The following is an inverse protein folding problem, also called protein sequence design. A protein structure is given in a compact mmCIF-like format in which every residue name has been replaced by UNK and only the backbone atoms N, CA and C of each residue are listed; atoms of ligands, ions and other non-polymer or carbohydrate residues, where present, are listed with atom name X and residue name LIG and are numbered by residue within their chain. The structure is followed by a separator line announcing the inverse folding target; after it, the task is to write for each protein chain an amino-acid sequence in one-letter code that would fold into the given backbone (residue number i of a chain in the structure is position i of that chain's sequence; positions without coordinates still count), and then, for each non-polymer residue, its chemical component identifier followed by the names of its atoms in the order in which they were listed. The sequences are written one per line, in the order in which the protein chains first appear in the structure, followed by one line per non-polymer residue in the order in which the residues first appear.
data_IF_839359789035
#
_entry.id   IF_839359789035
#
_cell.length_a   1.000
_cell.length_b   1.000
_cell.length_c   1.000
_cell.angle_alpha   90.00
_cell.angle_beta   90.00
_cell.angle_gamma   90.00
#
_symmetry.space_group_name_H-M   'P 1'
#
loop_
_entity.id
_entity.type
_entity.pdbx_description
1 polymer ?
#
# COMPACT_ATOMS: atom_id res chain seq x y z
N UNK A 1 -2.84 -16.93 -32.47
CA UNK A 1 -3.40 -15.87 -31.75
C UNK A 1 -2.96 -15.33 -30.18
N UNK A 2 -3.29 -14.23 -29.78
CA UNK A 2 -3.15 -13.72 -28.84
C UNK A 2 -4.09 -13.77 -27.85
N UNK A 3 -4.30 -14.11 -26.73
CA UNK A 3 -5.69 -14.28 -26.13
C UNK A 3 -5.23 -13.60 -24.77
N UNK A 4 -4.00 -13.40 -24.26
CA UNK A 4 -3.35 -12.82 -23.40
C UNK A 4 -2.60 -11.21 -23.31
N UNK A 5 -2.98 -10.31 -23.80
CA UNK A 5 -2.19 -9.25 -23.94
C UNK A 5 -1.35 -8.81 -23.00
N UNK A 6 -1.15 -9.52 -22.05
CA UNK A 6 0.32 -9.51 -21.41
C UNK A 6 1.30 -10.27 -22.09
N UNK A 7 0.96 -11.38 -22.70
CA UNK A 7 1.65 -12.32 -23.43
C UNK A 7 1.93 -11.68 -25.58
N UNK A 8 2.67 -10.54 -25.01
CA UNK A 8 2.25 -9.58 -26.76
C UNK A 8 4.06 -9.92 -27.17
N UNK A 9 4.37 -10.50 -26.29
CA UNK A 9 5.98 -10.83 -26.96
C UNK A 9 6.29 -12.28 -26.77
N UNK A 10 7.31 -12.83 -27.18
CA UNK A 10 7.53 -13.66 -27.66
C UNK A 10 7.16 -14.93 -28.31
N UNK A 11 7.42 -16.39 -27.96
CA UNK A 11 6.51 -17.70 -28.82
C UNK A 11 6.24 -18.26 -27.47
N UNK A 12 4.76 -18.29 -27.45
CA UNK A 12 3.82 -19.24 -26.55
C UNK A 12 3.40 -20.17 -27.31
N UNK A 13 3.75 -21.69 -26.89
CA UNK A 13 2.90 -22.87 -27.50
C UNK A 13 1.30 -22.81 -27.85
N UNK A 14 0.34 -22.71 -26.65
CA UNK A 14 -0.63 -22.35 -26.67
C UNK A 14 -0.93 -21.14 -27.84
N UNK A 15 -0.22 -20.12 -28.04
CA UNK A 15 -1.10 -19.33 -28.72
C UNK A 15 -0.19 -19.59 -30.32
N UNK A 16 0.39 -20.41 -30.70
CA UNK A 16 0.60 -20.66 -32.39
C UNK A 16 -0.37 -21.38 -32.52
N UNK A 17 -0.90 -20.63 -33.77
CA UNK A 17 -2.34 -21.33 -34.89
C UNK A 17 -1.70 -22.49 -36.28
N UNK A 18 -0.58 -21.54 -36.74
CA UNK A 18 -0.36 -22.60 -37.98
C UNK A 18 1.79 -22.28 -37.59
N UNK A 19 2.63 -23.01 -38.23
CA UNK A 19 3.68 -22.74 -38.33
C UNK A 19 3.97 -23.29 -39.65
N UNK A 20 4.78 -22.98 -40.58
CA UNK A 20 5.42 -23.56 -41.87
C UNK A 20 6.82 -22.67 -42.22
N UNK A 21 7.29 -23.87 -43.09
CA UNK A 21 9.07 -23.27 -43.65
C UNK A 21 8.78 -22.48 -44.93
N UNK A 22 9.21 -21.28 -45.18
CA UNK A 22 9.05 -20.73 -46.23
C UNK A 22 9.94 -21.76 -47.54
N UNK A 23 9.02 -20.83 -48.56
CA UNK A 23 9.72 -21.74 -50.05
C UNK A 23 11.41 -21.38 -50.12
N UNK A 24 11.59 -21.45 -50.95
CA UNK A 24 13.15 -21.07 -51.38
C UNK A 24 13.36 -19.58 -52.04
N UNK A 25 11.74 -19.41 -52.11
CA UNK A 25 11.58 -18.38 -52.66
C UNK A 25 11.35 -17.28 -51.31
N UNK A 26 11.48 -17.50 -50.43
CA UNK A 26 10.88 -16.63 -48.96
C UNK A 26 9.55 -17.14 -48.94
N UNK A 27 8.43 -17.15 -49.58
CA UNK A 27 7.18 -17.34 -49.67
C UNK A 27 6.59 -18.27 -48.52
N UNK A 28 5.64 -18.08 -48.16
CA UNK A 28 4.66 -18.57 -47.13
C UNK A 28 3.42 -18.50 -47.65
N UNK A 29 2.77 -19.43 -47.30
CA UNK A 29 1.40 -19.33 -47.02
C UNK A 29 0.97 -20.08 -45.94
N UNK A 30 -0.50 -19.64 -45.40
CA UNK A 30 -1.26 -19.81 -44.54
C UNK A 30 -2.62 -20.28 -44.84
N UNK A 31 -3.16 -21.50 -44.84
CA UNK A 31 -4.44 -21.71 -45.43
C UNK A 31 -5.13 -22.12 -43.97
N UNK A 32 -6.16 -21.97 -43.62
CA UNK A 32 -7.19 -22.49 -42.73
C UNK A 32 -7.86 -21.63 -42.54
N UNK A 33 -9.51 -22.46 -41.91
CA UNK A 33 -11.14 -21.89 -42.05
C UNK A 33 -11.04 -20.99 -40.15
N UNK A 34 -10.27 -21.45 -39.56
CA UNK A 34 -10.67 -21.12 -38.29
C UNK A 34 -10.31 -19.94 -37.55
N UNK A 35 -10.11 -18.55 -38.47
CA UNK A 35 -10.38 -17.29 -37.61
C UNK A 35 -11.24 -16.56 -37.56
N UNK A 36 -11.72 -15.93 -36.08
CA UNK A 36 -12.99 -15.33 -35.94
C UNK A 36 -13.77 -14.33 -36.66
N UNK A 37 -14.70 -13.92 -37.37
CA UNK A 37 -15.05 -12.90 -37.73
C UNK A 37 -14.73 -10.99 -36.91
N UNK A 38 -14.98 -11.48 -35.98
CA UNK A 38 -14.46 -10.52 -35.16
C UNK A 38 -12.93 -9.98 -35.18
N UNK A 39 -12.43 -9.32 -34.91
CA UNK A 39 -10.84 -8.48 -34.88
C UNK A 39 -10.32 -9.62 -33.73
N UNK A 40 -9.11 -9.89 -33.83
CA UNK A 40 -8.09 -10.65 -32.91
C UNK A 40 -7.13 -9.76 -32.74
N UNK A 41 -6.31 -9.99 -31.68
CA UNK A 41 -4.69 -9.81 -31.92
C UNK A 41 -3.73 -11.26 -32.40
N UNK A 42 -2.67 -10.75 -33.29
CA UNK A 42 -2.05 -11.71 -34.17
C UNK A 42 -0.75 -11.66 -33.81
N UNK A 43 0.10 -12.65 -34.03
CA UNK A 43 1.38 -12.47 -34.40
C UNK A 43 1.87 -13.23 -34.82
N UNK A 44 3.01 -12.60 -36.47
CA UNK A 44 3.85 -13.62 -36.90
C UNK A 44 4.94 -13.52 -36.13
N UNK A 45 5.88 -14.77 -36.21
CA UNK A 45 7.11 -14.46 -35.58
C UNK A 45 7.75 -15.56 -36.90
N UNK A 46 8.78 -14.92 -37.19
CA UNK A 46 9.86 -15.31 -37.90
C UNK A 46 11.25 -15.49 -37.72
N UNK A 47 11.94 -16.37 -37.62
CA UNK A 47 13.13 -16.98 -37.00
C UNK A 47 14.11 -18.13 -37.86
N UNK A 48 15.43 -17.63 -37.87
CA UNK A 48 16.35 -18.60 -38.12
C UNK A 48 16.84 -19.94 -37.73
N UNK A 49 15.96 -20.31 -36.21
CA UNK A 49 16.63 -20.58 -35.09
C UNK A 49 16.73 -22.27 -35.64
N UNK A 50 17.38 -23.30 -35.13
CA UNK A 50 17.45 -24.70 -35.58
C UNK A 50 16.41 -25.10 -34.68
N UNK A 51 15.63 -26.12 -35.43
CA UNK A 51 14.21 -27.39 -34.66
C UNK A 51 15.36 -27.86 -33.63
N UNK A 52 16.13 -28.21 -33.50
CA UNK A 52 16.98 -29.04 -31.90
C UNK A 52 17.17 -27.84 -30.81
N UNK A 53 17.76 -26.68 -31.58
CA UNK A 53 17.79 -25.77 -30.24
C UNK A 53 16.67 -24.91 -29.54
N UNK A 54 15.12 -25.34 -29.92
CA UNK A 54 14.01 -24.77 -29.56
C UNK A 54 13.80 -25.15 -27.97
N UNK A 55 14.23 -26.04 -26.92
CA UNK A 55 13.89 -26.50 -25.93
C UNK A 55 13.92 -25.65 -24.80
N UNK A 56 14.99 -24.33 -24.89
CA UNK A 56 14.72 -23.43 -23.67
C UNK A 56 14.65 -22.11 -24.55
N UNK A 57 15.56 -21.63 -25.38
CA UNK A 57 15.92 -20.39 -25.75
C UNK A 57 15.00 -19.83 -26.32
N UNK A 58 13.78 -20.62 -27.20
CA UNK A 58 12.94 -19.80 -27.64
C UNK A 58 11.28 -19.40 -26.77
N UNK A 59 11.43 -20.19 -25.74
CA UNK A 59 10.32 -20.02 -24.82
C UNK A 59 10.53 -18.78 -24.02
N UNK A 60 11.73 -18.68 -24.11
CA UNK A 60 12.07 -17.08 -23.13
C UNK A 60 11.65 -15.87 -24.30
N UNK A 61 11.58 -16.19 -25.65
CA UNK A 61 11.66 -15.36 -26.98
C UNK A 61 13.47 -14.86 -26.80
N UNK A 62 14.29 -15.26 -26.72
CA UNK A 62 15.53 -14.83 -27.09
C UNK A 62 16.27 -15.31 -28.11
N UNK A 63 15.76 -15.52 -29.35
CA UNK A 63 16.86 -16.27 -30.69
C UNK A 63 17.27 -14.73 -30.96
N UNK A 64 18.36 -14.50 -31.17
CA UNK A 64 19.36 -13.31 -31.36
C UNK A 64 18.94 -12.87 -33.51
N UNK A 65 18.08 -13.84 -33.82
CA UNK A 65 17.85 -14.09 -35.33
C UNK A 65 16.00 -13.85 -35.20
N UNK A 66 15.44 -13.67 -34.70
CA UNK A 66 14.09 -13.68 -34.64
C UNK A 66 13.56 -12.57 -34.67
N UNK A 67 12.47 -12.50 -35.63
CA UNK A 67 11.72 -10.84 -35.64
C UNK A 67 10.13 -11.28 -35.50
N UNK A 68 9.02 -10.43 -34.75
CA UNK A 68 7.93 -10.15 -34.98
C UNK A 68 7.01 -9.25 -35.27
N UNK A 69 5.84 -9.12 -35.62
CA UNK A 69 5.12 -8.20 -35.75
C UNK A 69 3.54 -8.78 -35.88
N UNK A 70 3.08 -7.67 -34.34
CA UNK A 70 1.90 -7.45 -34.25
C UNK A 70 0.71 -6.86 -34.35
N UNK A 71 -0.14 -7.58 -34.89
CA UNK A 71 -1.25 -7.03 -35.60
C UNK A 71 -2.79 -7.09 -35.34
N UNK A 72 -3.62 -6.40 -35.45
CA UNK A 72 -5.10 -7.00 -35.59
C UNK A 72 -5.76 -7.68 -36.84
N UNK A 73 -6.29 -8.43 -36.81
CA UNK A 73 -7.02 -9.35 -38.10
C UNK A 73 -8.38 -9.43 -37.77
N UNK A 74 -9.16 -10.26 -38.69
CA UNK A 74 -10.48 -11.04 -38.48
C UNK A 74 -10.20 -12.06 -40.11
N UNK A 75 -11.27 -12.81 -40.15
CA UNK A 75 -11.36 -14.10 -41.67
C UNK A 75 -11.58 -13.02 -42.77
N UNK A 76 -12.05 -11.86 -42.60
CA UNK A 76 -11.95 -10.86 -44.03
C UNK A 76 -10.38 -10.09 -44.24
N UNK A 77 -9.45 -10.41 -43.70
CA UNK A 77 -8.30 -9.73 -43.81
C UNK A 77 -7.51 -10.47 -44.75
N UNK A 78 -6.81 -9.52 -45.56
CA UNK A 78 -5.78 -10.18 -46.07
C UNK A 78 -4.56 -9.08 -45.73
N UNK A 79 -3.43 -9.67 -45.72
CA UNK A 79 -2.58 -9.37 -45.09
C UNK A 79 -1.27 -9.52 -45.79
N UNK A 80 0.03 -8.08 -46.44
CA UNK A 80 0.49 -8.28 -47.21
C UNK A 80 2.13 -8.00 -46.23
N UNK A 81 3.44 -8.45 -46.09
CA UNK A 81 4.23 -7.93 -45.36
C UNK A 81 6.02 -7.83 -45.92
N UNK A 82 5.72 -7.24 -47.08
CA UNK A 82 6.69 -6.93 -48.31
C UNK A 82 7.86 -6.64 -47.40
N UNK A 83 9.13 -6.77 -48.22
CA UNK A 83 10.51 -6.32 -47.18
C UNK A 83 10.60 -4.94 -47.29
N UNK A 84 11.02 -3.92 -46.66
CA UNK A 84 11.90 -2.95 -46.89
C UNK A 84 12.88 -2.66 -48.25
N UNK A 85 12.96 -1.47 -48.72
CA UNK A 85 14.06 -1.26 -49.26
C UNK A 85 15.62 -2.03 -49.47
N UNK A 86 15.90 -1.90 -47.78
CA UNK A 86 17.04 -2.43 -47.26
C UNK A 86 16.96 -4.32 -47.10
N UNK A 87 16.03 -4.67 -47.50
CA UNK A 87 15.01 -5.71 -46.59
C UNK A 87 14.83 -6.34 -45.68
N UNK A 88 14.49 -5.40 -44.91
CA UNK A 88 14.12 -5.60 -43.86
C UNK A 88 12.54 -6.13 -43.40
N UNK A 89 12.61 -7.39 -42.46
CA UNK A 89 11.23 -7.98 -42.41
C UNK A 89 10.13 -6.74 -41.76
N UNK A 90 8.72 -7.20 -41.76
CA UNK A 90 8.17 -6.40 -41.29
C UNK A 90 7.97 -4.77 -40.89
N UNK A 91 8.72 -4.28 -41.65
CA UNK A 91 9.10 -2.58 -41.40
C UNK A 91 7.15 -2.09 -42.42
N UNK A 92 6.75 -3.04 -42.99
CA UNK A 92 5.58 -2.31 -43.64
C UNK A 92 4.69 -3.33 -43.53
N UNK A 93 3.29 -2.80 -42.85
CA UNK A 93 1.65 -3.60 -43.19
C UNK A 93 0.93 -3.21 -44.37
N UNK A 94 0.63 -4.18 -45.49
CA UNK A 94 -0.36 -3.75 -46.12
C UNK A 94 -1.30 -4.79 -45.79
N UNK A 95 -2.55 -4.07 -46.06
CA UNK A 95 -3.85 -4.88 -45.82
C UNK A 95 -4.90 -4.15 -46.14
N UNK A 96 -6.02 -4.72 -46.51
CA UNK A 96 -7.28 -4.20 -46.96
C UNK A 96 -8.13 -3.86 -45.75
N UNK A 97 -7.69 -3.73 -44.64
CA UNK A 97 -8.06 -3.09 -42.93
C UNK A 97 -7.43 -2.57 -42.58
N UNK A 98 -7.85 -1.29 -42.57
CA UNK A 98 -6.69 -0.09 -41.86
C UNK A 98 -6.38 -0.48 -40.20
N UNK A 99 -7.35 -1.40 -39.65
CA UNK A 99 -6.72 -1.62 -38.39
C UNK A 99 -6.04 -2.07 -38.13
N UNK A 100 -5.28 -3.01 -39.31
CA UNK A 100 -3.97 -4.39 -38.88
C UNK A 100 -3.19 -3.04 -38.61
N UNK A 101 -2.79 -1.75 -39.58
CA UNK A 101 -1.81 -1.13 -38.94
C UNK A 101 -1.83 -0.43 -37.68
N UNK A 102 -2.54 -0.33 -36.91
CA UNK A 102 -2.99 0.69 -35.81
C UNK A 102 -1.44 0.29 -35.01
N UNK A 103 -1.40 -1.21 -34.49
CA UNK A 103 -0.18 -1.82 -33.64
C UNK A 103 1.13 -0.85 -34.41
N UNK A 104 1.65 -1.56 -35.43
CA UNK A 104 2.74 -0.77 -36.19
C UNK A 104 2.95 0.75 -36.00
N UNK A 105 1.73 1.54 -36.16
CA UNK A 105 1.87 2.66 -35.65
C UNK A 105 2.30 3.18 -34.20
N UNK A 106 1.44 2.53 -33.36
CA UNK A 106 1.45 2.91 -32.04
C UNK A 106 3.14 2.14 -31.86
N UNK A 107 3.80 1.48 -31.86
CA UNK A 107 5.38 0.94 -31.88
C UNK A 107 5.85 1.95 -32.57
N UNK A 108 6.11 2.61 -33.61
CA UNK A 108 6.44 3.81 -33.85
C UNK A 108 6.40 4.61 -32.72
N UNK A 109 5.17 5.88 -32.28
CA UNK A 109 5.17 6.20 -31.23
C UNK A 109 5.80 5.87 -29.68
N UNK A 110 5.91 4.60 -30.06
CA UNK A 110 6.51 3.84 -27.86
C UNK A 110 7.88 4.17 -28.50
N UNK A 111 8.37 4.10 -29.84
CA UNK A 111 9.52 4.44 -30.27
C UNK A 111 10.24 5.68 -29.83
N UNK A 112 9.41 6.78 -30.44
CA UNK A 112 9.35 8.48 -30.07
C UNK A 112 9.64 8.60 -28.88
N UNK A 113 8.65 8.39 -28.09
CA UNK A 113 8.74 8.07 -26.48
C UNK A 113 10.12 7.56 -25.86
N UNK A 114 10.79 6.19 -26.25
CA UNK A 114 11.80 5.98 -25.73
C UNK A 114 13.04 7.16 -26.04
N UNK A 115 12.99 7.49 -27.13
CA UNK A 115 13.63 8.47 -27.99
C UNK A 115 14.06 9.58 -27.18
N UNK A 116 12.65 10.00 -26.52
CA UNK A 116 12.44 11.40 -26.03
C UNK A 116 13.00 10.72 -24.27
N UNK A 117 12.95 10.02 -23.44
CA UNK A 117 13.55 9.67 -22.52
C UNK A 117 14.99 9.77 -22.17
N UNK A 118 15.25 9.30 -23.38
CA UNK A 118 16.86 8.98 -23.53
C UNK A 118 17.78 10.58 -23.62
N UNK A 119 17.36 11.72 -23.62
CA UNK A 119 17.55 12.98 -23.59
C UNK A 119 17.63 13.78 -22.31
N UNK A 120 16.53 13.25 -21.28
CA UNK A 120 16.29 13.78 -19.96
C UNK A 120 17.30 13.37 -19.14
N UNK A 121 17.75 13.93 -18.30
CA UNK A 121 18.51 13.85 -17.13
C UNK A 121 17.98 14.62 -15.81
N UNK A 122 16.98 15.03 -15.08
CA UNK A 122 16.38 15.17 -14.22
C UNK A 122 15.23 14.48 -14.00
N UNK A 123 14.39 14.00 -12.89
CA UNK A 123 13.49 13.57 -12.63
C UNK A 123 12.00 14.46 -12.55
N UNK A 124 12.65 15.81 -11.92
CA UNK A 124 11.05 16.72 -12.66
C UNK A 124 10.80 16.86 -13.90
N UNK A 125 11.78 17.09 -15.05
CA UNK A 125 11.03 16.56 -16.63
C UNK A 125 10.97 15.27 -16.81
N UNK A 126 11.84 14.47 -16.40
CA UNK A 126 10.99 12.92 -16.24
C UNK A 126 9.66 12.86 -16.25
N UNK A 127 9.20 13.46 -14.99
CA UNK A 127 7.95 13.26 -14.49
C UNK A 127 6.58 13.83 -15.44
N UNK A 128 7.31 15.40 -15.50
CA UNK A 128 6.28 16.26 -16.67
C UNK A 128 6.29 15.51 -18.46
N UNK A 129 7.43 14.51 -18.67
CA UNK A 129 7.33 14.21 -19.96
C UNK A 129 6.07 12.75 -20.00
N UNK A 130 6.60 12.22 -18.83
CA UNK A 130 5.32 10.65 -18.64
C UNK A 130 4.11 11.48 -19.03
N UNK A 131 3.97 12.85 -18.24
CA UNK A 131 2.36 12.91 -18.35
C UNK A 131 2.00 13.18 -19.61
N UNK A 132 2.68 14.09 -20.52
CA UNK A 132 2.57 14.57 -21.81
C UNK A 132 2.50 12.98 -22.80
N UNK A 133 3.56 12.18 -22.61
CA UNK A 133 3.36 11.02 -23.40
C UNK A 133 1.74 9.78 -23.45
N UNK A 134 1.84 10.15 -22.02
CA UNK A 134 0.87 8.69 -21.35
C UNK A 134 -0.44 9.85 -22.42
N UNK A 135 -0.85 11.09 -22.32
CA UNK A 135 -1.74 11.62 -22.97
C UNK A 135 -1.61 11.53 -24.21
N UNK A 136 -0.49 11.43 -25.31
CA UNK A 136 -0.16 11.20 -26.37
C UNK A 136 -0.90 9.97 -26.60
N UNK A 137 -0.42 8.82 -26.27
CA UNK A 137 -1.01 7.28 -26.10
C UNK A 137 -2.54 7.40 -25.65
N UNK A 138 -2.70 7.77 -25.16
CA UNK A 138 -4.35 7.57 -24.88
C UNK A 138 -4.72 8.53 -25.75
N UNK A 139 -4.71 8.83 -26.07
CA UNK A 139 -5.61 10.40 -27.54
C UNK A 139 -5.63 9.61 -29.00
N UNK A 140 -4.03 9.20 -28.84
CA UNK A 140 -3.75 8.76 -29.73
C UNK A 140 -4.76 7.05 -30.54
N UNK A 141 -4.59 6.29 -29.46
CA UNK A 141 -5.14 5.00 -29.02
C UNK A 141 -6.75 5.40 -29.16
N UNK A 142 -7.32 6.32 -28.42
CA UNK A 142 -8.87 6.71 -28.89
C UNK A 142 -9.36 7.09 -30.26
N UNK A 143 -7.84 8.19 -31.02
CA UNK A 143 -8.46 8.02 -32.43
C UNK A 143 -8.68 7.16 -33.62
N UNK A 144 -7.69 5.76 -33.15
CA UNK A 144 -8.06 4.72 -33.92
C UNK A 144 -9.15 4.34 -34.41
N UNK A 145 -9.61 4.47 -32.80
CA UNK A 145 -11.39 3.81 -33.21
C UNK A 145 -11.29 1.76 -33.20
N UNK A 146 -10.30 1.59 -32.50
CA UNK A 146 -9.88 0.24 -32.53
C UNK A 146 -9.69 -0.09 -30.60
N UNK A 147 -10.58 -0.78 -29.74
CA UNK A 147 -10.28 -0.72 -28.56
C UNK A 147 -9.15 -1.89 -28.41
N UNK A 148 -8.78 -2.71 -29.13
CA UNK A 148 -7.61 -3.60 -29.13
C UNK A 148 -6.37 -2.39 -28.86
N UNK A 149 -6.14 -1.85 -29.91
CA UNK A 149 -4.96 -0.57 -30.19
C UNK A 149 -4.57 -0.29 -28.57
N UNK A 150 -6.42 0.47 -28.19
CA UNK A 150 -5.80 1.07 -26.87
C UNK A 150 -5.29 0.11 -25.55
N UNK A 151 -5.79 -1.39 -25.85
CA UNK A 151 -5.15 -2.30 -24.84
C UNK A 151 -3.89 -2.66 -25.31
N UNK A 152 -3.15 -2.42 -26.05
CA UNK A 152 -1.87 -2.71 -26.68
C UNK A 152 -1.46 -1.45 -26.32
N UNK A 153 -1.92 -0.28 -25.88
CA UNK A 153 -1.30 0.85 -25.68
C UNK A 153 -1.20 0.84 -23.91
N UNK A 154 -2.72 0.13 -23.40
CA UNK A 154 -2.29 0.07 -21.57
C UNK A 154 -1.34 -1.04 -21.69
N UNK A 155 -1.80 -2.17 -22.62
CA UNK A 155 -0.47 -3.31 -21.74
C UNK A 155 1.08 -2.69 -21.54
N UNK A 156 1.51 -1.54 -22.44
CA UNK A 156 3.03 -1.13 -22.30
C UNK A 156 2.91 0.04 -21.13
N UNK A 157 1.96 1.01 -21.06
CA UNK A 157 2.00 1.93 -19.76
C UNK A 157 1.72 1.18 -18.25
N UNK A 158 0.95 0.32 -18.30
CA UNK A 158 0.38 -0.30 -17.18
C UNK A 158 1.40 -1.34 -17.02
N UNK A 159 2.26 -1.81 -17.50
CA UNK A 159 3.64 -2.96 -17.12
C UNK A 159 3.94 -3.20 -15.87
N UNK A 160 4.01 -3.34 -14.90
CA UNK A 160 4.68 -3.54 -13.87
C UNK A 160 6.18 -3.49 -13.32
N UNK A 161 6.76 -4.09 -14.47
CA UNK A 161 8.16 -3.94 -14.51
C UNK A 161 8.86 -2.78 -15.04
N UNK A 162 8.04 -1.70 -15.52
CA UNK A 162 8.27 -0.66 -16.26
C UNK A 162 8.22 0.83 -14.65
N UNK A 163 9.12 1.83 -15.25
CA UNK A 163 8.84 2.73 -14.56
C UNK A 163 7.89 3.86 -15.06
N UNK A 164 7.26 3.73 -15.90
CA UNK A 164 5.47 4.54 -16.15
C UNK A 164 4.58 3.83 -15.41
N UNK A 165 4.41 2.69 -14.47
CA UNK A 165 3.31 2.00 -13.90
C UNK A 165 3.20 2.51 -12.96
N UNK A 166 4.26 3.41 -11.96
CA UNK A 166 4.04 4.38 -10.90
C UNK A 166 3.00 5.27 -11.16
N UNK A 167 3.66 5.71 -12.45
CA UNK A 167 2.38 7.00 -12.91
C UNK A 167 1.47 6.87 -13.77
N UNK A 168 1.01 5.39 -13.85
CA UNK A 168 -0.05 4.97 -14.48
C UNK A 168 -0.83 4.69 -12.75
N UNK A 169 -0.72 3.88 -12.18
CA UNK A 169 -1.43 4.15 -10.85
C UNK A 169 -1.95 5.56 -10.28
N UNK A 170 -0.73 6.38 -10.71
CA UNK A 170 -1.30 7.81 -10.22
C UNK A 170 -2.33 8.59 -11.98
N UNK A 171 -2.30 8.28 -12.10
CA UNK A 171 -3.13 8.56 -13.48
C UNK A 171 -4.36 8.15 -13.27
N UNK A 172 -4.70 6.94 -13.49
CA UNK A 172 -6.15 5.68 -12.93
C UNK A 172 -6.81 6.31 -12.31
N UNK A 173 -6.15 7.54 -11.19
CA UNK A 173 -6.93 8.14 -9.70
C UNK A 173 -8.10 9.09 -9.99
N UNK A 174 -7.42 9.66 -11.09
CA UNK A 174 -8.56 10.59 -11.70
C UNK A 174 -9.10 10.55 -13.28
N UNK A 175 -7.83 9.99 -13.84
CA UNK A 175 -8.24 9.36 -15.61
C UNK A 175 -9.47 8.86 -16.04
N UNK A 176 -10.25 9.46 -17.11
CA UNK A 176 -11.62 8.57 -17.02
C UNK A 176 -11.09 7.77 -17.79
N UNK A 177 -10.50 8.12 -19.19
CA UNK A 177 -9.65 6.92 -20.23
C UNK A 177 -9.88 5.56 -19.65
N UNK A 178 -9.52 5.05 -18.35
CA UNK A 178 -9.56 3.55 -18.22
C UNK A 178 -11.15 2.89 -18.29
N UNK A 179 -12.03 3.95 -17.96
CA UNK A 179 -13.35 3.90 -17.35
C UNK A 179 -14.08 3.86 -19.45
N UNK A 180 -13.64 4.58 -19.86
CA UNK A 180 -14.37 4.88 -21.16
C UNK A 180 -13.83 3.40 -22.19
N UNK A 181 -12.37 2.92 -21.83
CA UNK A 181 -11.86 2.05 -22.79
C UNK A 181 -12.40 0.85 -22.68
N UNK A 182 -12.74 0.67 -20.41
CA UNK A 182 -13.21 -0.43 -20.23
C UNK A 182 -15.11 -0.64 -21.08
N UNK A 183 -15.65 0.37 -21.17
CA UNK A 183 -17.07 0.17 -21.64
C UNK A 183 -17.00 0.46 -23.09
N UNK A 184 -15.84 0.69 -24.07
CA UNK A 184 -15.95 -0.04 -25.60
C UNK A 184 -15.29 -1.38 -25.73
N UNK A 185 -14.62 -2.13 -24.73
CA UNK A 185 -14.11 -3.09 -25.11
C UNK A 185 -15.33 -4.24 -24.74
N UNK A 186 -16.11 -3.76 -23.42
CA UNK A 186 -17.53 -4.53 -23.40
C UNK A 186 -18.42 -4.44 -24.38
N UNK A 187 -18.39 -3.14 -25.25
CA UNK A 187 -19.79 -3.06 -26.43
C UNK A 187 -18.86 -3.42 -27.62
N UNK A 188 -17.49 -3.65 -27.84
CA UNK A 188 -17.08 -4.26 -29.30
C UNK A 188 -16.55 -5.67 -29.19
N UNK A 189 -16.25 -6.02 -27.69
CA UNK A 189 -15.37 -7.13 -27.58
C UNK A 189 -15.83 -8.40 -25.92
N UNK A 190 -17.49 -8.02 -25.83
CA UNK A 190 -18.15 -8.51 -24.83
C UNK A 190 -17.23 -9.58 -23.98
N UNK A 191 -17.40 -11.00 -24.84
CA UNK A 191 -16.91 -12.38 -24.33
C UNK A 191 -15.64 -12.52 -24.46
N UNK A 192 -14.84 -11.89 -24.32
CA UNK A 192 -13.14 -12.04 -25.20
C UNK A 192 -12.22 -12.56 -24.07
N UNK A 193 -11.23 -12.68 -23.79
CA UNK A 193 -10.39 -13.30 -22.57
C UNK A 193 -9.70 -11.57 -22.30
N UNK A 194 -9.46 -10.48 -23.47
CA UNK A 194 -9.19 -9.35 -23.11
C UNK A 194 -9.90 -8.50 -22.53
N UNK A 195 -11.32 -8.48 -22.89
CA UNK A 195 -12.47 -7.57 -21.93
C UNK A 195 -11.85 -7.95 -20.29
N UNK A 196 -12.40 -9.83 -20.10
CA UNK A 196 -12.40 -9.65 -18.69
C UNK A 196 -10.83 -10.12 -17.63
N UNK A 197 -9.14 -10.14 -18.70
CA UNK A 197 -8.45 -9.58 -18.26
C UNK A 197 -8.11 -8.32 -17.78
N UNK A 198 -8.31 -7.46 -18.88
CA UNK A 198 -8.82 -5.81 -18.66
C UNK A 198 -10.11 -5.30 -17.29
N UNK A 199 -10.57 -5.65 -17.09
CA UNK A 199 -11.68 -5.42 -16.53
C UNK A 199 -11.22 -5.67 -14.80
N UNK A 200 -10.43 -7.29 -15.04
CA UNK A 200 -9.65 -8.23 -13.62
C UNK A 200 -8.64 -6.71 -12.86
N UNK A 201 -7.92 -6.78 -13.95
CA UNK A 201 -6.45 -6.02 -13.94
C UNK A 201 -7.22 -4.42 -13.16
N UNK A 202 -7.99 -3.94 -13.77
CA UNK A 202 -8.44 -2.45 -13.44
C UNK A 202 -8.77 -2.89 -12.04
N UNK A 203 -10.00 -3.45 -11.42
CA UNK A 203 -10.14 -3.52 -10.45
C UNK A 203 -9.33 -3.94 -9.54
N UNK A 204 -8.48 -4.94 -9.75
CA UNK A 204 -7.08 -5.28 -8.52
C UNK A 204 -6.26 -3.60 -8.39
N UNK A 205 -5.73 -3.13 -9.58
CA UNK A 205 -5.50 -1.47 -9.46
C UNK A 205 -5.96 -0.78 -8.69
N UNK A 206 -7.45 -0.39 -8.63
CA UNK A 206 -8.40 0.35 -7.94
C UNK A 206 -8.62 -0.01 -6.49
N UNK A 207 -8.29 -1.31 -6.44
CA UNK A 207 -8.39 -1.60 -4.83
C UNK A 207 -6.88 -1.55 -4.25
N UNK A 208 -5.30 -1.71 -5.08
CA UNK A 208 -3.92 -1.11 -4.58
C UNK A 208 -3.98 0.43 -4.23
N UNK A 209 -5.05 0.90 -4.97
CA UNK A 209 -4.78 2.54 -4.74
C UNK A 209 -6.20 2.82 -3.50
N UNK A 210 -7.10 2.37 -3.15
CA UNK A 210 -7.82 2.05 -2.45
C UNK A 210 -7.13 2.05 -1.18
N UNK A 211 -7.00 1.31 -0.69
CA UNK A 211 -6.29 0.70 0.48
C UNK A 211 -5.14 1.94 1.24
N UNK A 212 -4.69 2.83 0.41
CA UNK A 212 -3.57 3.66 1.03
C UNK A 212 -4.40 5.18 1.76
N UNK A 213 -5.50 4.38 2.30
CA UNK A 213 -5.91 6.02 3.03
C UNK A 213 -6.67 6.18 4.07
N UNK A 214 -5.97 5.23 4.94
CA UNK A 214 -6.19 4.72 6.15
C UNK A 214 -4.91 4.79 7.36
N UNK A 215 -4.17 6.21 7.33
CA UNK A 215 -3.21 6.46 8.19
C UNK A 215 -4.50 6.49 9.50
N UNK A 216 -4.60 5.25 10.39
CA UNK A 216 -4.91 5.22 11.73
C UNK A 216 -5.01 5.99 12.51
N UNK A 217 -5.19 7.52 12.25
CA UNK A 217 -5.18 8.60 13.55
C UNK A 217 -6.23 8.20 14.12
N UNK A 218 -6.29 7.80 15.64
CA UNK A 218 -6.71 7.85 16.38
C UNK A 218 -8.08 8.82 16.47
N UNK A 219 -9.25 9.02 16.96
CA UNK A 219 -9.91 10.29 16.62
C UNK A 219 -9.57 11.04 17.89
N UNK A 220 -9.74 12.17 17.66
CA UNK A 220 -9.48 12.86 18.77
C UNK A 220 -10.05 13.33 20.14
N UNK A 221 -11.21 12.62 19.90
CA UNK A 221 -12.13 11.75 21.55
C UNK A 221 -11.18 10.84 22.03
N UNK A 222 -10.26 9.96 21.74
CA UNK A 222 -9.36 9.17 22.24
C UNK A 222 -8.59 9.77 23.41
N UNK A 223 -8.12 10.98 22.68
CA UNK A 223 -7.03 11.48 23.51
C UNK A 223 -7.42 12.39 24.71
N UNK A 224 -8.53 12.92 24.66
CA UNK A 224 -9.17 13.26 25.48
C UNK A 224 -9.41 12.23 26.42
N UNK A 225 -9.89 11.33 26.05
CA UNK A 225 -10.57 9.65 27.24
C UNK A 225 -9.43 9.61 28.01
N UNK A 226 -7.96 9.44 27.13
CA UNK A 226 -6.73 8.95 27.32
C UNK A 226 -6.30 9.99 28.58
N UNK A 227 -6.77 11.41 28.29
CA UNK A 227 -6.77 12.51 29.10
C UNK A 227 -7.25 12.64 30.61
N UNK A 228 -8.73 12.17 30.65
CA UNK A 228 -9.13 12.00 31.83
C UNK A 228 -9.06 10.63 32.18
N UNK A 229 -8.66 9.43 31.98
CA UNK A 229 -7.78 8.40 32.43
C UNK A 229 -6.81 8.88 33.35
N UNK A 230 -5.84 9.58 32.95
CA UNK A 230 -4.49 10.23 33.47
C UNK A 230 -4.82 10.56 34.44
N UNK A 231 -5.95 12.05 34.68
CA UNK A 231 -6.72 12.68 35.53
C UNK A 231 -7.12 12.01 36.58
N UNK A 232 -7.66 10.99 36.44
CA UNK A 232 -8.53 10.23 37.01
C UNK A 232 -7.27 8.97 38.10
N UNK A 233 -6.40 8.76 37.46
CA UNK A 233 -5.51 8.09 38.15
C UNK A 233 -4.42 9.03 38.83
N UNK A 234 -4.37 9.99 38.62
CA UNK A 234 -3.34 11.40 39.69
C UNK A 234 -4.15 11.40 40.59
N UNK A 235 -5.79 11.76 40.69
CA UNK A 235 -6.68 11.93 41.40
C UNK A 235 -6.42 10.82 42.78
N UNK A 236 -6.59 9.75 42.18
CA UNK A 236 -6.55 8.36 42.96
C UNK A 236 -5.55 8.41 44.06
N UNK A 237 -4.53 8.77 42.99
CA UNK A 237 -3.08 8.75 43.63
C UNK A 237 -3.09 9.42 44.79
N UNK A 238 -3.11 10.70 44.90
CA UNK A 238 -3.45 12.00 46.08
C UNK A 238 -4.22 11.25 46.54
N UNK A 239 -5.99 11.03 46.61
CA UNK A 239 -6.56 10.92 47.61
C UNK A 239 -5.80 9.66 48.57
N UNK A 240 -5.66 8.46 47.89
CA UNK A 240 -5.26 7.70 48.53
C UNK A 240 -3.85 7.20 49.40
N UNK A 241 -3.11 9.04 49.00
CA UNK A 241 -1.81 9.15 50.02
C UNK A 241 -2.47 10.09 51.49
N UNK A 242 -3.54 10.41 51.09
CA UNK A 242 -3.88 11.71 52.40
C UNK A 242 -4.66 10.77 53.31
N UNK A 243 -5.68 9.72 52.62
CA UNK A 243 -6.36 9.08 53.10
C UNK A 243 -5.63 7.59 54.78
N UNK A 244 -4.90 7.59 53.88
CA UNK A 244 -3.80 6.64 54.83
C UNK A 244 -3.34 7.41 56.31
N UNK A 245 -3.11 8.52 55.97
CA UNK A 245 -2.84 9.35 57.44
C UNK A 245 -4.09 9.71 58.35
N UNK A 246 -4.71 9.18 58.18
CA UNK A 246 -6.06 9.69 58.66
C UNK A 246 -6.67 8.64 59.77
N UNK A 247 -6.76 7.43 59.39
CA UNK A 247 -7.13 6.12 59.74
C UNK A 247 -5.76 5.70 60.66
N UNK A 248 -4.43 6.02 60.46
CA UNK A 248 -3.50 5.55 61.59
C UNK A 248 -3.97 6.26 62.55
N UNK A 249 -4.05 7.61 62.54
CA UNK A 249 -4.29 8.40 64.17
C UNK A 249 -5.58 7.59 65.45
N UNK A 250 -6.37 7.65 64.36
CA UNK A 250 -7.39 7.31 65.17
C UNK A 250 -7.10 5.69 65.62
N UNK A 251 -6.57 4.66 64.82
CA UNK A 251 -6.53 3.37 65.51
C UNK A 251 -5.21 3.56 66.51
N UNK A 252 -4.39 4.57 66.59
CA UNK A 252 -3.04 4.17 67.15
C UNK A 252 -3.83 5.08 68.96
N UNK A 253 -4.90 6.06 68.65
CA UNK A 253 -5.09 6.18 70.40
C UNK A 253 -6.01 4.93 70.98
N UNK A 254 -6.15 4.62 70.17
CA UNK A 254 -7.13 3.28 70.98
C UNK A 254 -6.31 1.71 71.00
N UNK A 255 -4.78 2.18 71.03
CA UNK A 255 -3.36 1.51 71.35
C UNK A 255 -2.82 2.01 72.81
N UNK A 256 -3.55 3.24 72.88
CA UNK A 256 -3.30 3.60 74.80
C UNK A 256 -4.09 3.01 76.06
N UNK A 257 -3.34 3.03 76.60
CA UNK A 257 -3.82 2.55 77.83
C UNK A 257 -4.91 4.08 78.16
N UNK A 258 -5.79 3.69 79.17
CA UNK A 258 -6.97 4.99 80.09
C UNK A 258 -5.38 5.73 80.65
N UNK A 259 -4.81 5.57 81.22
CA UNK A 259 -4.01 6.37 82.20
C UNK A 259 -2.68 7.29 80.62
N UNK A 260 -2.27 6.40 79.64
CA UNK A 260 -2.12 7.02 78.61
C UNK A 260 -2.83 7.81 78.05
N UNK A 261 -3.83 7.87 77.29
CA UNK A 261 -4.70 8.61 76.60
C UNK A 261 -4.80 10.29 77.77
N UNK A 262 -4.94 10.01 79.09
CA UNK A 262 -5.31 11.21 79.53
C UNK A 262 -4.21 11.47 79.87
N UNK A 263 -2.70 11.39 79.85
CA UNK A 263 -0.82 11.61 79.33
C UNK A 263 -1.29 12.72 78.45
N UNK A 264 -1.38 12.11 77.12
CA UNK A 264 -1.66 12.41 75.59
C UNK A 264 -2.44 13.58 75.66
N UNK A 265 -3.81 13.58 76.18
CA UNK A 265 -4.34 14.62 76.28
C UNK A 265 -3.78 15.79 76.73
N UNK A 266 -3.13 15.93 78.21
CA UNK A 266 -2.76 16.72 78.79
C UNK A 266 -1.10 17.64 77.91
N UNK A 267 -0.59 16.28 76.93
CA UNK A 267 0.68 16.73 76.00
C UNK A 267 0.03 18.05 74.90
N UNK A 268 -1.42 17.32 74.52
CA UNK A 268 -1.93 18.04 73.45
C UNK A 268 -2.43 19.88 73.95
N UNK A 269 -2.69 19.77 75.48
CA UNK A 269 -2.78 20.76 75.59
C UNK A 269 -1.32 21.72 76.26
N UNK A 270 -0.88 21.39 75.74
CA UNK A 270 0.69 21.93 75.73
C UNK A 270 1.42 21.85 77.00
N UNK A 271 0.61 20.97 77.94
CA UNK A 271 1.37 20.81 79.61
C UNK A 271 3.01 20.20 79.50
N UNK A 272 3.63 20.47 80.10
CA UNK A 272 5.23 20.16 80.44
C UNK A 272 5.30 19.10 81.50
N UNK A 273 6.32 18.11 81.85
CA UNK A 273 6.10 16.97 82.29
C UNK A 273 6.38 17.34 84.03
N UNK A 274 6.38 18.48 84.71
CA UNK A 274 6.17 18.44 86.02
C UNK A 274 4.95 19.10 86.12
N UNK A 275 3.83 19.83 84.82
CA UNK A 275 2.94 20.48 85.33
C UNK A 275 1.99 18.80 85.65
N UNK A 276 1.72 17.86 84.54
CA UNK A 276 1.18 16.67 84.42
C UNK A 276 1.41 15.60 85.26
N UNK A 277 2.80 15.92 85.68
CA UNK A 277 2.88 15.20 87.23
C UNK A 277 2.17 15.81 88.10
N UNK A 278 2.36 17.08 88.38
CA UNK A 278 0.96 17.68 89.39
C UNK A 278 -0.30 17.38 89.51
N UNK A 279 -0.46 17.45 88.28
CA UNK A 279 -2.15 17.59 87.78
C UNK A 279 -2.79 15.77 87.93
N UNK A 280 -1.69 14.82 87.91
CA UNK A 280 -2.11 13.57 88.10
C UNK A 280 -1.38 13.25 89.75
N UNK A 281 -1.06 13.59 90.60
CA UNK A 281 -0.54 13.80 91.33
C UNK A 281 0.59 12.18 91.43
N UNK A 282 1.50 12.34 90.52
CA UNK A 282 2.36 10.87 90.18
C UNK A 282 4.05 12.23 90.30
N UNK A 283 4.69 11.52 90.17
CA UNK A 283 6.59 11.41 90.19
C UNK A 283 6.94 11.89 88.85
N UNK A 284 7.48 12.61 88.25
CA UNK A 284 8.00 13.47 86.89
C UNK A 284 8.96 12.08 86.24
N UNK A 285 9.02 11.04 86.94
CA UNK A 285 10.09 9.91 86.20
C UNK A 285 8.84 8.96 86.11
N UNK A 286 7.76 8.85 86.76
CA UNK A 286 6.43 8.11 86.32
C UNK A 286 5.83 8.82 84.95
N UNK A 287 5.31 10.10 84.90
CA UNK A 287 5.03 10.76 83.73
C UNK A 287 6.14 10.14 82.50
N UNK A 288 7.67 10.53 82.47
CA UNK A 288 8.36 10.30 81.54
C UNK A 288 8.63 8.57 81.14
N UNK A 289 8.17 8.26 81.95
CA UNK A 289 7.90 6.44 81.75
C UNK A 289 6.51 6.24 80.83
N UNK A 290 5.52 6.31 81.33
CA UNK A 290 4.34 7.04 80.27
C UNK A 290 4.44 7.59 79.15
N UNK A 291 5.42 8.49 78.88
CA UNK A 291 5.56 9.27 77.65
C UNK A 291 6.38 8.58 76.73
N UNK A 292 7.34 8.12 77.26
CA UNK A 292 8.26 7.13 76.58
C UNK A 292 6.95 5.50 75.46
N UNK A 293 6.70 5.31 76.50
CA UNK A 293 5.61 3.86 76.66
C UNK A 293 4.23 4.16 75.12
N UNK A 294 3.91 6.41 75.34
CA UNK A 294 2.67 6.62 74.55
C UNK A 294 3.82 6.61 72.88
N UNK A 295 5.47 7.27 73.24
CA UNK A 295 5.94 7.55 71.57
C UNK A 295 6.09 6.10 70.94
N UNK A 296 6.62 4.90 72.01
CA UNK A 296 6.51 3.77 71.00
C UNK A 296 5.37 3.12 70.63
N UNK A 297 4.63 3.24 71.45
CA UNK A 297 3.06 2.98 70.81
C UNK A 297 2.66 3.60 69.62
N UNK A 298 2.65 4.70 69.55
CA UNK A 298 2.61 5.92 68.44
C UNK A 298 3.33 5.75 67.23
N UNK A 299 4.90 5.42 67.26
CA UNK A 299 5.48 5.15 66.40
C UNK A 299 6.14 6.63 66.21
N UNK A 300 6.54 7.29 67.27
CA UNK A 300 7.12 9.16 67.14
C UNK A 300 8.05 8.78 68.27
N UNK A 301 8.98 10.35 67.71
CA UNK A 301 10.16 9.83 68.77
C UNK A 301 10.03 11.03 69.20
N UNK A 302 9.70 12.39 68.88
CA UNK A 302 9.44 13.45 69.93
C UNK A 302 7.79 13.84 70.14
N UNK A 303 7.69 15.26 70.95
CA UNK A 303 6.92 15.31 71.27
C UNK A 303 6.05 16.63 70.45
N UNK A 304 6.23 16.86 69.17
CA UNK A 304 5.98 17.43 68.13
C UNK A 304 5.57 16.59 66.98
N UNK A 305 6.26 15.50 66.96
CA UNK A 305 5.82 14.35 66.43
C UNK A 305 4.43 13.95 66.73
N UNK A 306 4.14 13.67 68.06
CA UNK A 306 2.89 13.50 68.77
C UNK A 306 2.11 14.50 68.48
N UNK A 307 2.14 15.69 68.88
CA UNK A 307 1.31 16.86 68.46
C UNK A 307 1.12 17.10 66.49
N UNK A 308 2.16 16.92 65.89
CA UNK A 308 1.75 16.68 64.66
C UNK A 308 1.23 15.59 64.15
N UNK A 309 0.65 14.42 65.01
CA UNK A 309 -0.09 13.21 65.04
C UNK A 309 -1.79 13.44 64.93
N UNK A 310 -1.68 14.95 65.42
CA UNK A 310 -3.02 15.17 66.33
C UNK A 310 -3.73 16.24 65.71
N UNK A 311 -2.81 16.57 65.02
CA UNK A 311 -3.11 18.32 64.02
C UNK A 311 -3.98 18.22 62.72
#
# INVERSE_FOLDING_TARGET
MIEDYRKLSGVYHEQIIARVKPDSLGNFLFAGTNLPEENKMYRIHADTCKESDQNLSHVTGHCENSEEIVFVANNQTTLALPFSFEQEMFCKVVSNNEKTQTFLKIDSLKNDMRYAFSNYRSEANRKVNTEKWFSILQNYGEQLQEPLAELYIYSFLSDRRSILHAYYLSDLKTNIYYDNLLSRLQKQYPDTQYTRQYEAELKSDRFLISDKKEEATLPWWAYLLGGVCLLSLLGNFYFFGKNKKLKSAETAKASLTQQEQTILELILQQKSNKEIAAELFVSVSTVKTHINNIYKKLGVSSRDQVKALYT
#
